data_IF_754477869821
#
_entry.id   IF_754477869821
#
_cell.length_a   1.000
_cell.length_b   1.000
_cell.length_c   1.000
_cell.angle_alpha   90.00
_cell.angle_beta   90.00
_cell.angle_gamma   90.00
#
_symmetry.space_group_name_H-M   'P 1'
#
loop_
_entity.id
_entity.type
_entity.pdbx_description
1 polymer ?
#
# COMPACT_ATOMS: atom_id res chain seq x y z
N UNK A 1 1.87 7.99 14.22
CA UNK A 1 0.33 7.76 14.66
C UNK A 1 -0.59 8.65 13.55
N UNK A 2 -1.40 8.10 12.90
CA UNK A 2 -2.42 8.92 11.94
C UNK A 2 -3.20 10.25 12.87
N UNK A 3 -2.94 11.28 12.47
CA UNK A 3 -3.94 12.54 13.19
C UNK A 3 -4.86 13.00 12.40
N UNK A 4 -6.17 12.55 12.74
CA UNK A 4 -7.83 12.98 11.92
C UNK A 4 -7.71 14.67 11.62
N UNK A 5 -7.36 15.36 12.46
CA UNK A 5 -6.92 16.68 12.22
C UNK A 5 -6.80 16.85 10.88
N UNK A 6 -5.09 16.54 10.72
CA UNK A 6 -4.49 16.45 9.62
C UNK A 6 -4.99 16.53 7.97
N UNK A 7 -5.83 15.52 8.25
CA UNK A 7 -6.73 14.99 6.88
C UNK A 7 -7.13 15.95 5.87
N UNK A 8 -7.37 17.15 6.48
CA UNK A 8 -8.35 18.15 5.89
C UNK A 8 -7.22 18.75 4.94
N UNK A 9 -5.99 19.11 5.33
CA UNK A 9 -5.13 19.85 4.80
C UNK A 9 -4.56 18.63 3.60
N UNK A 10 -4.11 17.58 4.39
CA UNK A 10 -3.43 16.18 3.29
C UNK A 10 -4.55 16.38 2.02
N UNK A 11 -5.55 16.26 2.03
CA UNK A 11 -6.58 16.61 0.81
C UNK A 11 -6.38 17.92 -0.18
N UNK A 12 -6.26 18.70 1.09
CA UNK A 12 -6.61 20.28 0.05
C UNK A 12 -5.00 20.46 -0.78
N UNK A 13 -4.24 20.29 -0.16
CA UNK A 13 -3.32 20.15 -1.06
C UNK A 13 -2.89 19.07 -2.59
N UNK A 14 -3.36 17.85 -1.84
CA UNK A 14 -3.42 16.73 -2.89
C UNK A 14 -4.00 17.52 -4.19
N UNK A 15 -5.66 18.20 -4.50
CA UNK A 15 -6.01 18.63 -5.14
C UNK A 15 -5.76 19.68 -5.55
N UNK A 16 -4.87 20.91 -4.88
CA UNK A 16 -4.05 22.29 -5.21
C UNK A 16 -2.88 21.64 -6.11
N UNK A 17 -2.59 20.71 -5.87
CA UNK A 17 -1.16 20.35 -6.58
C UNK A 17 -1.26 19.20 -7.75
N UNK A 18 -2.86 18.87 -8.10
CA UNK A 18 -3.30 17.94 -8.95
C UNK A 18 -2.77 16.31 -8.73
N UNK A 19 -2.20 16.03 -7.23
CA UNK A 19 -2.15 14.77 -7.47
C UNK A 19 -3.30 13.18 -6.65
N UNK A 20 -3.13 12.50 -6.94
CA UNK A 20 -4.40 11.69 -5.90
C UNK A 20 -3.59 11.24 -4.83
N UNK A 21 -4.11 10.93 -3.58
CA UNK A 21 -4.12 10.68 -2.41
C UNK A 21 -4.27 9.55 -2.28
N UNK A 22 -4.04 8.56 -0.98
CA UNK A 22 -4.18 7.17 -0.67
C UNK A 22 -5.09 7.75 0.62
N UNK A 23 -6.61 6.94 0.71
CA UNK A 23 -7.56 6.89 1.46
C UNK A 23 -8.38 5.88 1.12
N UNK A 24 -8.06 4.66 1.65
CA UNK A 24 -9.09 3.33 1.99
C UNK A 24 -10.53 3.66 1.84
N UNK A 25 -11.65 3.05 1.71
CA UNK A 25 -12.96 3.09 1.97
C UNK A 25 -13.36 2.72 3.36
N UNK A 26 -12.85 1.52 3.90
CA UNK A 26 -13.09 1.93 5.44
C UNK A 26 -12.59 3.08 6.10
N UNK A 27 -11.63 3.75 5.98
CA UNK A 27 -10.96 5.35 6.66
C UNK A 27 -12.10 6.16 6.20
N UNK A 28 -12.80 5.86 5.08
CA UNK A 28 -14.14 6.89 4.52
C UNK A 28 -14.99 6.86 5.71
N UNK A 29 -14.84 6.19 6.24
CA UNK A 29 -16.71 5.89 6.78
C UNK A 29 -16.44 7.00 8.07
N UNK A 30 -14.80 7.62 8.64
CA UNK A 30 -14.46 8.25 10.26
C UNK A 30 -14.79 9.55 9.17
N UNK A 31 -15.90 10.23 10.67
CA UNK A 31 -16.30 11.57 10.40
C UNK A 31 -15.56 12.53 9.82
N UNK A 32 -13.93 12.73 10.78
CA UNK A 32 -12.88 13.64 10.07
C UNK A 32 -12.09 13.60 8.73
N UNK A 33 -12.69 12.27 8.15
CA UNK A 33 -12.28 12.01 6.34
C UNK A 33 -13.67 12.02 6.02
N UNK A 34 -14.46 11.67 6.12
CA UNK A 34 -15.98 11.95 5.19
C UNK A 34 -15.97 12.83 5.11
N UNK A 35 -16.19 14.23 6.00
CA UNK A 35 -16.28 15.46 5.68
C UNK A 35 -15.56 16.10 4.76
N UNK A 36 -14.62 15.87 4.38
CA UNK A 36 -13.28 16.18 3.00
C UNK A 36 -13.43 15.24 1.99
N UNK A 37 -13.78 14.58 2.20
CA UNK A 37 -13.90 13.75 0.70
C UNK A 37 -15.28 14.09 -0.38
N UNK A 38 -14.73 13.88 -1.62
CA UNK A 38 -15.96 14.37 -2.94
C UNK A 38 -16.12 12.61 -3.70
N UNK A 39 -17.22 12.52 -4.25
CA UNK A 39 -17.91 11.59 -4.95
C UNK A 39 -16.64 11.09 -5.70
N UNK A 40 -15.62 11.84 -5.96
CA UNK A 40 -15.34 11.75 -7.40
C UNK A 40 -13.81 11.46 -6.83
N UNK A 41 -13.29 11.32 -5.84
CA UNK A 41 -12.42 11.36 -4.95
C UNK A 41 -11.84 9.55 -5.89
N UNK A 42 -10.71 9.36 -6.08
CA UNK A 42 -10.05 7.50 -6.49
C UNK A 42 -9.96 7.13 -5.07
N UNK A 43 -11.08 6.79 -4.18
CA UNK A 43 -10.19 5.73 -3.21
C UNK A 43 -10.57 4.35 -3.51
N UNK A 44 -9.78 3.74 -2.58
CA UNK A 44 -8.86 2.40 -2.37
C UNK A 44 -10.34 1.34 -2.11
N UNK A 45 -10.32 0.63 -2.78
CA UNK A 45 -11.61 -0.18 -2.38
C UNK A 45 -10.87 -1.36 -1.24
N UNK A 46 -9.45 -1.67 -1.21
CA UNK A 46 -8.72 -2.73 -0.23
C UNK A 46 -7.47 -1.84 0.03
N UNK A 47 -6.86 -2.53 0.69
CA UNK A 47 -5.29 -2.45 1.48
C UNK A 47 -4.87 -3.11 1.92
N UNK A 48 -3.88 -3.90 1.54
CA UNK A 48 -2.89 -5.12 2.33
C UNK A 48 -1.28 -4.60 2.55
N UNK A 49 -0.80 -5.10 3.40
CA UNK A 49 0.47 -4.95 4.27
C UNK A 49 1.13 -6.63 4.58
N UNK A 50 2.11 -6.74 4.51
CA UNK A 50 2.28 -7.48 5.78
C UNK A 50 2.55 -7.58 6.97
N UNK A 51 2.16 -8.12 8.01
CA UNK A 51 2.12 -7.94 9.25
C UNK A 51 2.80 -8.20 10.40
N UNK A 52 3.25 -7.67 12.08
CA UNK A 52 4.17 -8.32 12.54
C UNK A 52 3.32 -9.57 12.85
N UNK A 53 2.70 -9.80 12.54
CA UNK A 53 2.06 -11.97 13.19
C UNK A 53 2.59 -13.15 11.46
N UNK A 54 2.51 -12.38 10.64
CA UNK A 54 2.97 -13.12 9.35
C UNK A 54 4.63 -13.48 10.25
N UNK A 55 5.03 -14.42 9.95
CA UNK A 55 6.20 -15.24 10.42
C UNK A 55 7.10 -15.02 8.75
N UNK A 56 8.44 -14.98 8.78
CA UNK A 56 9.70 -15.46 8.51
C UNK A 56 8.80 -16.13 6.85
N UNK A 57 9.05 -17.49 7.24
CA UNK A 57 8.60 -18.54 6.83
C UNK A 57 7.58 -18.61 5.98
N UNK A 58 6.46 -17.46 6.42
CA UNK A 58 4.89 -17.53 5.65
C UNK A 58 5.47 -16.02 4.88
N UNK A 59 6.37 -15.65 4.87
CA UNK A 59 6.25 -14.11 3.84
C UNK A 59 5.61 -14.33 2.26
N UNK A 60 6.36 -15.40 1.50
CA UNK A 60 5.92 -15.47 0.22
C UNK A 60 4.34 -15.89 0.54
N UNK A 61 4.01 -16.86 0.73
CA UNK A 61 2.54 -17.33 1.26
C UNK A 61 1.56 -16.07 1.33
N UNK A 62 1.80 -15.18 2.43
CA UNK A 62 1.26 -14.01 2.66
C UNK A 62 0.60 -13.77 1.52
N UNK A 63 1.86 -12.95 0.61
CA UNK A 63 1.63 -12.32 -0.56
C UNK A 63 0.97 -13.25 -1.54
N UNK A 64 0.92 -14.06 -1.73
CA UNK A 64 0.05 -15.00 -2.94
C UNK A 64 -1.57 -15.02 -2.06
N UNK A 65 -1.63 -14.93 -0.87
CA UNK A 65 -2.75 -14.92 -0.23
C UNK A 65 -3.58 -13.54 -1.10
N UNK A 66 -2.54 -12.65 -0.32
CA UNK A 66 -3.41 -11.36 -0.61
C UNK A 66 -3.96 -11.40 -2.25
N UNK A 67 -2.95 -12.05 -3.05
CA UNK A 67 -3.57 -11.84 -5.34
C UNK A 67 -4.84 -12.88 -5.04
N UNK A 68 -4.80 -14.37 -4.20
CA UNK A 68 -5.65 -14.86 -4.53
C UNK A 68 -7.28 -14.33 -4.02
N UNK A 69 -7.22 -13.52 -3.16
CA UNK A 69 -8.16 -13.01 -2.10
C UNK A 69 -8.46 -11.35 -2.30
N UNK A 70 -8.27 -11.14 -3.80
CA UNK A 70 -8.35 -10.04 -4.18
C UNK A 70 -9.55 -9.51 -4.86
N UNK A 71 -10.58 -8.82 -4.19
CA UNK A 71 -12.08 -8.40 -4.82
C UNK A 71 -11.77 -7.57 -6.24
N UNK A 72 -12.92 -7.46 -6.86
CA UNK A 72 -12.98 -6.62 -8.12
C UNK A 72 -12.73 -4.93 -7.69
N UNK A 73 -11.90 -4.34 -7.59
CA UNK A 73 -11.64 -3.26 -7.15
C UNK A 73 -10.09 -2.76 -7.31
N UNK A 74 -10.22 -1.47 -6.62
CA UNK A 74 -8.78 -0.58 -6.39
C UNK A 74 -7.97 -1.14 -5.21
N UNK A 75 -6.87 -2.06 -4.98
CA UNK A 75 -6.61 -2.43 -3.81
C UNK A 75 -5.06 -1.73 -3.95
N UNK A 76 -4.92 -1.32 -2.75
CA UNK A 76 -3.55 -0.74 -2.63
C UNK A 76 -2.51 -1.55 -1.39
N UNK A 77 -1.59 -2.37 -2.28
CA UNK A 77 -0.45 -3.22 -1.81
C UNK A 77 1.31 -2.57 -1.30
N UNK A 78 0.63 -2.01 0.12
CA UNK A 78 1.95 -1.12 0.75
C UNK A 78 3.18 -2.48 0.80
N UNK A 79 4.44 -1.90 0.78
CA UNK A 79 5.66 -3.05 0.53
C UNK A 79 6.76 -2.01 0.85
N UNK A 80 7.77 -2.54 1.73
CA UNK A 80 8.97 -1.98 2.32
C UNK A 80 9.87 -2.40 1.40
N UNK A 81 10.36 -2.32 0.00
CA UNK A 81 11.81 -3.10 -0.26
C UNK A 81 12.93 -2.34 0.07
N UNK A 82 13.69 -2.86 0.28
CA UNK A 82 15.45 -2.82 0.86
C UNK A 82 16.48 -3.94 0.73
N UNK A 83 17.65 -3.72 0.97
CA UNK A 83 18.43 -4.49 1.09
C UNK A 83 18.51 -5.04 2.90
N UNK A 84 18.79 -6.04 3.22
CA UNK A 84 19.15 -6.60 4.42
C UNK A 84 20.96 -5.98 4.91
N UNK A 85 21.63 -4.82 4.48
CA UNK A 85 22.64 -4.79 4.27
C UNK A 85 23.18 -3.77 5.22
N UNK A 86 24.36 -3.38 5.67
CA UNK A 86 25.11 -2.49 6.81
C UNK A 86 24.19 -1.38 6.97
N UNK A 87 24.38 -0.88 5.69
CA UNK A 87 23.68 0.78 5.35
C UNK A 87 22.23 0.66 5.80
N UNK A 88 21.37 -0.05 5.88
CA UNK A 88 20.01 0.00 5.97
C UNK A 88 19.62 -0.74 7.19
N UNK A 89 20.52 -1.19 8.13
CA UNK A 89 20.83 -1.87 9.57
C UNK A 89 21.16 -0.72 10.38
N UNK A 90 21.88 0.16 9.90
CA UNK A 90 22.55 1.07 10.66
C UNK A 90 21.26 2.34 10.99
N UNK A 91 20.32 2.23 10.00
CA UNK A 91 19.10 3.51 10.09
C UNK A 91 18.22 2.94 10.66
N UNK A 92 17.34 1.18 10.26
CA UNK A 92 16.71 1.03 10.58
C UNK A 92 16.61 0.13 12.33
N UNK A 93 15.82 0.49 13.23
CA UNK A 93 15.75 -0.69 14.18
C UNK A 93 15.72 -1.72 13.92
N UNK A 94 16.64 -2.77 14.00
CA UNK A 94 16.01 -4.31 14.41
C UNK A 94 15.21 -5.05 15.14
N UNK A 95 15.30 -4.09 16.28
CA UNK A 95 14.08 -4.05 17.54
C UNK A 95 12.33 -3.86 17.20
N UNK A 96 12.00 -3.31 15.77
CA UNK A 96 10.67 -2.69 15.65
C UNK A 96 10.35 -3.69 14.39
N UNK A 97 9.01 -3.91 14.10
CA UNK A 97 8.32 -3.84 12.55
C UNK A 97 8.97 -3.39 12.00
N UNK A 98 9.16 -3.45 10.68
CA UNK A 98 9.31 -2.92 9.46
C UNK A 98 10.97 -2.51 9.63
N UNK A 99 11.82 -3.13 10.34
CA UNK A 99 13.33 -2.95 10.01
C UNK A 99 13.78 -3.93 8.40
N UNK A 100 15.35 -3.77 8.60
CA UNK A 100 16.23 -3.98 7.35
C UNK A 100 15.33 -5.53 6.93
N UNK A 101 15.62 -6.35 7.93
CA UNK A 101 15.29 -8.07 7.90
C UNK A 101 13.88 -8.07 6.89
N UNK A 102 12.59 -7.21 7.07
CA UNK A 102 11.18 -7.31 6.52
C UNK A 102 11.47 -6.45 5.50
N UNK A 103 12.26 -5.62 4.87
CA UNK A 103 12.52 -4.84 3.84
C UNK A 103 13.29 -5.68 2.64
N UNK A 104 14.05 -6.69 3.20
CA UNK A 104 14.49 -7.61 2.38
C UNK A 104 13.36 -8.65 1.96
N UNK A 105 12.87 -9.09 2.83
CA UNK A 105 11.91 -10.65 2.65
C UNK A 105 10.57 -9.91 1.77
N UNK A 106 10.27 -8.05 1.88
CA UNK A 106 9.39 -7.52 0.67
C UNK A 106 10.06 -7.95 -0.37
N UNK A 107 10.91 -7.04 -1.02
CA UNK A 107 12.23 -7.10 -1.93
C UNK A 107 12.29 -8.64 -2.12
N UNK A 108 12.63 -9.67 -1.80
CA UNK A 108 12.32 -11.21 -2.32
C UNK A 108 11.29 -11.47 -2.88
N UNK A 109 10.75 -11.51 -2.15
CA UNK A 109 9.30 -11.90 -2.75
C UNK A 109 8.33 -11.54 -3.99
N UNK A 110 8.82 -10.09 -4.17
CA UNK A 110 7.92 -8.79 -4.93
C UNK A 110 9.41 -9.08 -6.30
N UNK A 111 10.05 -9.13 -6.19
CA UNK A 111 11.34 -9.74 -7.38
C UNK A 111 11.27 -10.62 -7.81
N UNK A 112 10.49 -12.06 -7.42
CA UNK A 112 10.52 -13.24 -7.00
C UNK A 112 9.51 -13.67 -8.61
N UNK A 113 10.46 -14.49 -9.36
CA UNK A 113 9.58 -14.95 -10.70
C UNK A 113 7.77 -15.66 -10.38
N UNK A 114 7.91 -16.42 -8.95
CA UNK A 114 6.84 -17.25 -8.64
C UNK A 114 5.26 -15.93 -8.29
N UNK A 115 5.97 -14.40 -7.83
CA UNK A 115 4.99 -13.65 -7.16
C UNK A 115 4.85 -12.64 -8.65
N UNK A 116 5.56 -12.81 -9.66
CA UNK A 116 5.28 -12.03 -10.93
C UNK A 116 4.23 -12.96 -11.63
N UNK A 117 3.99 -14.39 -11.54
CA UNK A 117 3.39 -15.45 -12.05
C UNK A 117 1.96 -15.74 -11.46
N UNK A 118 2.61 -15.37 -10.18
CA UNK A 118 0.72 -15.25 -9.35
C UNK A 118 0.18 -13.89 -9.51
N UNK A 119 0.93 -12.86 -10.01
CA UNK A 119 -0.10 -11.45 -10.23
C UNK A 119 -0.77 -12.26 -11.94
N UNK A 120 0.12 -12.95 -12.80
CA UNK A 120 -0.83 -12.96 -14.19
C UNK A 120 -1.63 -14.65 -13.67
N UNK A 121 -1.76 -14.88 -13.29
CA UNK A 121 -2.59 -16.67 -12.62
C UNK A 121 -3.55 -16.04 -12.14
N UNK A 122 -3.86 -14.69 -11.16
CA UNK A 122 -4.98 -14.02 -10.59
C UNK A 122 -5.79 -13.04 -11.37
N UNK A 123 -5.36 -12.69 -13.13
CA UNK A 123 -5.26 -11.51 -13.60
C UNK A 123 -5.98 -10.27 -13.07
N UNK A 124 -4.42 -10.24 -12.32
CA UNK A 124 -4.41 -8.85 -11.93
C UNK A 124 -3.69 -8.02 -12.66
N UNK A 125 -4.80 -6.63 -12.44
CA UNK A 125 -3.42 -5.30 -13.17
C UNK A 125 -3.37 -4.42 -12.33
N UNK A 126 -1.63 -4.22 -12.12
CA UNK A 126 -0.84 -3.62 -12.00
C UNK A 126 -0.74 -2.15 -12.16
N UNK A 127 -1.65 -1.05 -11.31
CA UNK A 127 -1.75 0.15 -12.09
C UNK A 127 -0.83 1.15 -11.11
N UNK A 128 -0.30 2.06 -11.32
CA UNK A 128 0.18 3.47 -10.97
C UNK A 128 -0.53 4.57 -10.51
N UNK A 129 0.23 5.43 -9.63
CA UNK A 129 -0.82 6.63 -9.36
C UNK A 129 -0.51 7.57 -10.28
N UNK A 130 -0.16 7.24 -11.67
CA UNK A 130 -0.33 7.99 -12.87
C UNK A 130 -1.30 7.70 -13.32
N UNK A 131 -2.00 6.38 -13.23
CA UNK A 131 -2.85 5.37 -14.32
C UNK A 131 -4.31 6.61 -13.05
N UNK A 132 -3.89 6.26 -11.84
CA UNK A 132 -4.92 6.92 -10.86
C UNK A 132 -5.57 8.25 -11.35
N UNK A 133 -4.26 9.68 -11.23
CA UNK A 133 -4.64 10.50 -11.65
C UNK A 133 -5.12 10.79 -13.27
N UNK A 134 -4.86 9.78 -13.96
CA UNK A 134 -6.06 9.96 -15.44
C UNK A 134 -7.16 10.36 -14.89
N UNK A 135 -7.94 9.76 -14.03
CA UNK A 135 -9.04 9.31 -13.49
C UNK A 135 -10.06 10.60 -12.53
N UNK A 136 -8.83 11.81 -12.46
CA UNK A 136 -8.89 12.80 -11.56
C UNK A 136 -8.86 13.95 -12.63
N UNK A 137 -10.82 13.85 -12.82
CA UNK A 137 -11.14 15.59 -13.53
C UNK A 137 -10.18 17.27 -12.81
N UNK A 138 -10.16 17.82 -14.13
CA UNK A 138 -9.79 19.15 -13.34
C UNK A 138 -10.48 19.94 -13.07
#
# INVERSE_FOLDING_TARGET
VFNPSMFPMYVKLAREYSVPFFCPRVAAGQPAIAGVLREDDPLMDGMAMASPTVKPEGWPAFYEDVLKQLKPGLTYLIVHLGYNDAELQAVMSEQAPFGAAWRQRDFDVLTSPGFARAIKDNGVILVGWKDVKKLMTK
#
